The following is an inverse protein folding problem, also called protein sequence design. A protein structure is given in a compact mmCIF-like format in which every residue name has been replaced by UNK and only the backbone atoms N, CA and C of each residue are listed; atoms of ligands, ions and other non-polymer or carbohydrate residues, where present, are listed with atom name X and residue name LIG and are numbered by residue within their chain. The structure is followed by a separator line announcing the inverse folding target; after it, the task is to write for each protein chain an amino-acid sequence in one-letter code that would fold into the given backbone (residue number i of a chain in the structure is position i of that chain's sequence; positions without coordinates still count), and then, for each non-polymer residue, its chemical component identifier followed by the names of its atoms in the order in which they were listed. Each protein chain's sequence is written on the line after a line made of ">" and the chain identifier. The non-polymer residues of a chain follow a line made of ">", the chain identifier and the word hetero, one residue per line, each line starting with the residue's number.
data_IF_720558896199
#
_entry.id   IF_720558896199
#
_cell.length_a   1.000
_cell.length_b   1.000
_cell.length_c   1.000
_cell.angle_alpha   90.00
_cell.angle_beta   90.00
_cell.angle_gamma   90.00
#
_symmetry.space_group_name_H-M   'P 1'
#
loop_
_entity.id
_entity.type
_entity.pdbx_description
1 polymer ?
#
# COMPACT_ATOMS: atom_id res chain seq x y z
N UNK A 1 -1.51 -31.20 -45.60
CA UNK A 1 -3.04 -29.94 -45.99
C UNK A 1 -2.70 -28.67 -45.16
N UNK A 2 -2.85 -27.42 -45.74
CA UNK A 2 -3.97 -27.26 -47.12
C UNK A 2 -4.45 -25.76 -46.66
N UNK A 3 -3.34 -25.16 -47.53
CA UNK A 3 -3.94 -23.50 -48.36
C UNK A 3 -4.46 -22.39 -47.03
N UNK A 4 -4.18 -21.01 -47.14
CA UNK A 4 -4.29 -19.85 -48.18
C UNK A 4 -3.22 -18.98 -48.50
N UNK A 5 -2.60 -18.53 -48.98
CA UNK A 5 -3.19 -17.47 -50.29
C UNK A 5 -2.64 -15.97 -50.41
N UNK A 6 -1.80 -15.02 -50.14
CA UNK A 6 -1.20 -14.47 -51.41
C UNK A 6 -2.10 -13.26 -50.92
N UNK A 7 -1.46 -11.53 -51.33
CA UNK A 7 -0.46 -11.91 -52.86
C UNK A 7 0.50 -10.42 -52.78
N UNK A 8 1.63 -10.65 -53.26
CA UNK A 8 2.60 -9.30 -53.78
C UNK A 8 2.67 -8.71 -54.76
N UNK A 9 3.13 -7.76 -55.05
CA UNK A 9 3.57 -6.57 -55.82
C UNK A 9 2.96 -6.27 -57.23
N UNK A 10 2.58 -5.06 -57.76
CA UNK A 10 3.05 -4.19 -59.21
C UNK A 10 2.38 -3.29 -59.72
N UNK A 11 3.22 -2.54 -60.47
CA UNK A 11 3.23 -1.05 -60.56
C UNK A 11 2.26 0.16 -61.52
N UNK A 12 2.84 1.52 -61.17
CA UNK A 12 1.73 2.08 -61.98
C UNK A 12 1.86 2.65 -63.68
N UNK A 13 1.03 3.26 -63.94
CA UNK A 13 1.79 4.46 -64.94
C UNK A 13 0.68 5.40 -64.48
N UNK A 14 1.76 6.68 -64.96
CA UNK A 14 1.73 7.99 -65.49
C UNK A 14 1.08 8.34 -66.36
N UNK A 15 0.55 9.70 -66.40
CA UNK A 15 0.46 11.65 -67.37
C UNK A 15 0.45 12.21 -66.20
N UNK A 16 1.39 13.02 -66.50
CA UNK A 16 1.69 14.09 -67.24
C UNK A 16 0.86 14.95 -67.86
N UNK A 17 1.08 16.61 -67.85
CA UNK A 17 1.10 18.00 -68.38
C UNK A 17 1.25 18.93 -67.23
N UNK A 18 2.49 19.10 -67.33
CA UNK A 18 2.88 20.71 -67.41
C UNK A 18 2.87 21.07 -68.94
N UNK A 19 2.19 22.72 -68.88
CA UNK A 19 2.98 23.66 -69.03
C UNK A 19 2.84 24.82 -68.37
N UNK A 20 3.62 26.21 -68.14
CA UNK A 20 4.90 26.68 -68.93
C UNK A 20 4.48 28.07 -67.77
N UNK A 21 5.86 28.04 -67.00
CA UNK A 21 6.04 29.57 -67.05
C UNK A 21 6.31 30.26 -68.01
N UNK A 22 6.04 31.40 -68.39
CA UNK A 22 6.65 32.84 -68.85
C UNK A 22 6.04 34.28 -68.22
N UNK A 23 6.55 35.08 -68.17
CA UNK A 23 6.45 36.56 -68.30
C UNK A 23 6.12 37.44 -67.10
N UNK A 24 7.00 38.25 -66.76
CA UNK A 24 6.82 39.33 -65.56
C UNK A 24 6.52 40.60 -66.27
N UNK A 25 5.03 41.36 -65.58
CA UNK A 25 5.02 42.44 -65.71
C UNK A 25 4.16 43.16 -64.64
N UNK A 26 4.58 44.39 -64.14
CA UNK A 26 3.66 45.00 -62.86
C UNK A 26 3.41 46.30 -63.60
N UNK A 27 2.82 46.99 -62.30
CA UNK A 27 1.12 47.60 -62.06
C UNK A 27 0.37 48.63 -62.13
N UNK A 28 -0.76 48.58 -62.05
CA UNK A 28 -1.23 49.52 -62.07
C UNK A 28 -3.34 49.38 -61.45
N UNK A 29 -3.17 49.38 -59.48
CA UNK A 29 -4.56 51.02 -59.35
C UNK A 29 -5.88 50.34 -60.18
N UNK A 30 -6.70 50.00 -59.08
CA UNK A 30 -7.29 50.72 -58.48
C UNK A 30 -9.14 49.86 -57.68
N UNK A 31 -8.82 50.41 -56.40
CA UNK A 31 -10.25 50.18 -56.02
C UNK A 31 -10.58 48.77 -55.02
N UNK A 32 -10.89 48.87 -54.01
CA UNK A 32 -11.43 47.44 -52.88
C UNK A 32 -12.97 47.00 -52.86
N UNK A 33 -12.56 45.66 -52.47
CA UNK A 33 -13.72 44.84 -52.23
C UNK A 33 -13.75 44.49 -51.07
N UNK A 34 -14.93 44.12 -50.04
CA UNK A 34 -14.81 44.50 -49.22
C UNK A 34 -14.34 43.08 -47.96
N UNK A 35 -14.02 43.20 -46.90
CA UNK A 35 -13.30 42.62 -46.02
C UNK A 35 -14.27 41.67 -45.61
N UNK A 36 -13.74 40.04 -46.21
CA UNK A 36 -13.73 39.02 -45.71
C UNK A 36 -13.53 38.48 -44.17
N UNK A 37 -14.41 38.47 -43.41
CA UNK A 37 -13.89 38.00 -41.61
C UNK A 37 -13.17 36.79 -41.95
N UNK A 38 -12.06 36.46 -41.54
CA UNK A 38 -10.90 35.59 -41.18
C UNK A 38 -11.59 35.15 -39.59
N UNK A 39 -12.60 34.30 -39.40
CA UNK A 39 -12.65 33.44 -38.02
C UNK A 39 -11.49 33.17 -38.02
N UNK A 40 -10.66 33.65 -37.18
CA UNK A 40 -9.42 32.30 -36.12
C UNK A 40 -9.77 31.97 -35.16
N UNK A 41 -10.46 30.69 -36.04
CA UNK A 41 -10.46 29.52 -34.75
C UNK A 41 -9.50 29.33 -33.89
N UNK A 42 -9.03 30.19 -32.94
CA UNK A 42 -8.24 29.98 -31.78
C UNK A 42 -8.93 28.55 -31.07
N UNK A 43 -7.76 27.70 -31.54
CA UNK A 43 -8.01 26.22 -30.66
C UNK A 43 -7.74 26.08 -28.92
N UNK A 44 -8.66 25.66 -28.43
CA UNK A 44 -9.03 25.95 -26.80
C UNK A 44 -7.43 24.91 -26.22
N UNK A 45 -6.73 26.03 -25.39
CA UNK A 45 -5.49 24.65 -24.70
C UNK A 45 -5.94 24.00 -24.07
N UNK A 46 -6.26 22.74 -24.68
CA UNK A 46 -6.02 21.83 -23.64
C UNK A 46 -5.43 22.00 -22.05
N UNK A 47 -6.06 22.37 -21.14
CA UNK A 47 -5.39 22.80 -19.74
C UNK A 47 -5.40 21.50 -18.95
N UNK A 48 -3.67 20.87 -19.12
CA UNK A 48 -3.14 19.96 -18.68
C UNK A 48 -3.41 20.76 -16.99
N UNK A 49 -3.98 20.06 -16.62
CA UNK A 49 -4.53 20.41 -14.93
C UNK A 49 -2.65 20.15 -14.33
N UNK A 50 -2.57 21.30 -14.23
CA UNK A 50 -0.88 21.18 -13.17
C UNK A 50 -1.60 20.42 -12.28
N UNK A 51 -1.84 19.00 -10.86
CA UNK A 51 -2.02 18.73 -10.08
C UNK A 51 -0.56 19.10 -9.50
N UNK A 52 -0.85 20.44 -8.36
CA UNK A 52 0.47 20.34 -7.50
C UNK A 52 1.50 19.74 -7.07
N UNK A 53 2.35 19.90 -7.43
CA UNK A 53 4.05 18.93 -7.08
C UNK A 53 4.17 18.11 -5.86
N UNK A 54 3.12 18.91 -4.68
CA UNK A 54 3.03 18.58 -2.99
C UNK A 54 2.14 17.30 -3.50
N UNK A 55 1.03 17.32 -4.04
CA UNK A 55 0.25 16.18 -4.02
C UNK A 55 0.83 14.81 -5.26
N UNK A 56 1.81 15.09 -5.97
CA UNK A 56 2.78 14.35 -6.96
C UNK A 56 3.63 13.45 -5.87
N UNK A 57 4.04 14.52 -4.90
CA UNK A 57 5.00 14.15 -4.45
C UNK A 57 4.81 13.08 -2.91
N UNK A 58 3.55 13.08 -2.28
CA UNK A 58 2.43 12.47 -1.69
C UNK A 58 2.32 10.98 -2.09
N UNK A 59 1.54 11.63 -3.19
CA UNK A 59 1.18 9.98 -3.96
C UNK A 59 2.81 9.24 -4.61
N UNK A 60 3.85 9.49 -4.81
CA UNK A 60 4.47 9.11 -4.88
C UNK A 60 5.49 8.60 -3.70
N UNK A 61 5.65 8.77 -2.43
CA UNK A 61 5.69 8.59 -1.18
C UNK A 61 4.99 7.48 -1.30
N UNK A 62 4.05 7.07 -1.39
CA UNK A 62 3.01 6.22 -0.97
C UNK A 62 3.20 5.03 -2.07
N UNK A 63 3.19 5.46 -3.36
CA UNK A 63 3.60 4.12 -3.80
C UNK A 63 5.24 3.59 -3.35
N UNK A 64 5.80 4.43 -3.48
CA UNK A 64 7.24 3.83 -2.91
C UNK A 64 6.98 2.97 -1.27
N UNK A 65 6.24 3.24 -0.13
CA UNK A 65 6.11 2.96 0.87
C UNK A 65 5.15 1.37 0.72
N UNK A 66 4.34 1.87 -0.22
CA UNK A 66 3.30 0.40 -0.61
C UNK A 66 4.36 -0.74 -1.10
N UNK A 67 4.87 -0.37 -2.34
CA UNK A 67 5.43 -1.24 -2.74
C UNK A 67 6.87 -2.04 -1.70
N UNK A 68 7.90 -1.07 -1.13
CA UNK A 68 8.47 -1.12 -0.51
C UNK A 68 8.19 -2.38 1.33
N UNK A 69 6.74 -2.01 1.67
CA UNK A 69 6.31 -2.89 2.55
C UNK A 69 6.03 -4.19 2.18
N UNK A 70 5.36 -4.35 0.66
CA UNK A 70 5.07 -5.95 -0.05
C UNK A 70 6.31 -6.81 -0.26
N UNK A 71 7.12 -5.77 -0.98
CA UNK A 71 8.72 -6.46 -0.60
C UNK A 71 9.26 -6.79 0.60
N UNK A 72 9.06 -5.98 1.44
CA UNK A 72 9.96 -6.76 2.66
C UNK A 72 9.30 -7.97 3.55
N UNK A 73 8.05 -7.54 3.02
CA UNK A 73 7.31 -9.28 3.73
C UNK A 73 7.88 -10.37 2.87
N UNK A 74 7.58 -10.31 1.45
CA UNK A 74 8.21 -11.57 0.97
C UNK A 74 9.56 -11.81 0.75
N UNK A 75 10.54 -10.89 0.98
CA UNK A 75 12.41 -11.19 0.40
C UNK A 75 12.96 -10.46 2.10
N UNK A 76 12.17 -9.66 2.99
CA UNK A 76 13.10 -9.27 4.01
C UNK A 76 13.85 -7.89 3.87
N UNK A 77 13.83 -7.25 5.05
CA UNK A 77 14.48 -6.16 5.22
C UNK A 77 15.70 -5.54 3.99
N UNK A 78 16.22 -6.63 3.60
CA UNK A 78 17.44 -6.17 2.34
C UNK A 78 17.46 -6.18 1.35
N UNK A 79 16.49 -5.84 0.67
CA UNK A 79 15.81 -5.39 -0.47
C UNK A 79 16.47 -4.25 -1.12
N UNK A 80 17.05 -4.60 -2.89
CA UNK A 80 17.86 -2.75 -2.71
C UNK A 80 16.44 -2.41 -3.53
N UNK A 81 17.24 -1.04 -3.37
CA UNK A 81 16.12 0.41 -3.68
C UNK A 81 15.53 0.50 -5.35
N UNK A 82 16.70 -0.16 -5.90
CA UNK A 82 16.40 -0.23 -7.42
C UNK A 82 14.88 -0.80 -7.70
N UNK A 83 14.85 -2.25 -6.81
CA UNK A 83 14.33 -2.86 -7.08
C UNK A 83 12.80 -2.37 -6.29
N UNK A 84 12.57 -2.00 -5.42
CA UNK A 84 11.99 -1.25 -4.66
C UNK A 84 11.08 0.08 -5.44
N UNK A 85 11.72 1.11 -6.64
CA UNK A 85 11.77 1.78 -7.05
C UNK A 85 10.83 1.27 -8.66
N UNK A 86 11.59 0.21 -9.09
CA UNK A 86 10.75 -0.53 -10.17
C UNK A 86 9.29 -1.08 -9.68
N UNK A 87 9.45 -1.41 -8.52
CA UNK A 87 8.31 -2.14 -8.06
C UNK A 87 6.88 -1.40 -7.84
N UNK A 88 7.32 0.24 -7.72
CA UNK A 88 6.56 1.55 -7.19
C UNK A 88 6.48 2.18 -8.52
N UNK A 89 7.17 2.07 -9.88
CA UNK A 89 6.90 2.76 -11.06
C UNK A 89 7.24 3.87 -10.80
N UNK A 90 8.57 3.79 -10.40
CA UNK A 90 9.09 5.36 -10.20
C UNK A 90 10.29 5.06 -10.46
N UNK A 91 11.22 6.51 -10.45
CA UNK A 91 12.71 6.29 -10.79
C UNK A 91 13.57 6.47 -9.58
N UNK A 92 15.04 6.02 -9.55
CA UNK A 92 15.64 6.00 -8.26
C UNK A 92 15.72 6.87 -7.61
N UNK A 93 15.77 8.01 -8.07
CA UNK A 93 16.34 9.51 -7.68
C UNK A 93 15.32 10.24 -7.10
N UNK A 94 13.73 9.52 -7.25
CA UNK A 94 12.78 10.20 -6.87
C UNK A 94 12.35 9.36 -5.30
N UNK A 95 12.88 7.53 -5.49
CA UNK A 95 13.38 7.15 -3.73
C UNK A 95 13.93 7.73 -2.80
N UNK A 96 15.39 8.15 -3.38
CA UNK A 96 16.61 8.82 -2.61
C UNK A 96 15.96 10.04 -1.94
N UNK A 97 15.35 11.19 -3.31
CA UNK A 97 14.69 12.37 -2.53
C UNK A 97 13.55 12.35 -1.87
N UNK A 98 12.94 11.02 -1.42
CA UNK A 98 11.66 11.01 -0.71
C UNK A 98 12.30 10.27 0.67
N UNK A 99 13.71 9.09 0.78
CA UNK A 99 14.21 8.30 1.58
C UNK A 99 15.55 8.26 1.62
N UNK A 100 16.04 9.77 2.11
CA UNK A 100 17.77 9.32 1.85
C UNK A 100 18.46 7.99 2.40
N UNK A 101 17.77 7.35 3.71
CA UNK A 101 18.55 6.66 3.91
C UNK A 101 17.62 5.16 3.85
N UNK A 102 18.18 3.89 4.58
CA UNK A 102 17.43 2.59 4.03
C UNK A 102 16.66 2.52 5.09
N UNK A 103 16.95 3.25 6.45
CA UNK A 103 15.99 3.28 7.64
C UNK A 103 14.80 4.22 7.77
N UNK A 104 15.11 5.70 7.11
CA UNK A 104 13.82 6.17 6.94
C UNK A 104 12.96 5.68 5.76
N UNK A 105 13.15 4.67 5.56
CA UNK A 105 11.80 3.94 4.47
C UNK A 105 11.46 3.05 4.90
N UNK A 106 12.24 2.36 6.04
CA UNK A 106 12.22 0.89 6.94
C UNK A 106 10.73 1.94 8.14
N UNK A 107 11.28 2.69 8.56
CA UNK A 107 10.69 3.02 9.91
C UNK A 107 9.67 3.84 8.85
N UNK A 108 9.30 4.67 7.88
CA UNK A 108 8.14 4.94 7.20
C UNK A 108 7.06 3.79 6.91
N UNK A 109 7.61 2.67 6.51
CA UNK A 109 7.12 0.76 6.25
C UNK A 109 6.08 0.74 7.19
N UNK A 110 7.15 0.67 8.84
CA UNK A 110 6.79 0.35 9.76
C UNK A 110 5.05 1.32 10.70
N UNK A 111 5.69 2.32 10.09
CA UNK A 111 4.65 3.15 10.86
C UNK A 111 3.60 3.04 10.36
N UNK A 112 3.13 3.09 9.37
CA UNK A 112 2.72 2.55 8.04
C UNK A 112 1.48 1.69 8.20
N UNK A 113 2.19 0.60 8.67
CA UNK A 113 1.34 -0.52 9.23
C UNK A 113 0.86 -0.52 10.51
N UNK A 114 1.69 0.31 11.07
CA UNK A 114 1.06 0.61 12.81
C UNK A 114 -0.33 1.47 12.33
N UNK A 115 -0.24 2.28 11.61
CA UNK A 115 -1.29 3.42 11.40
C UNK A 115 -2.52 2.92 10.80
N UNK A 116 -1.95 1.45 9.60
CA UNK A 116 -3.21 0.86 9.46
C UNK A 116 -3.97 0.07 10.23
N UNK A 117 -2.92 -0.56 11.26
CA UNK A 117 -3.44 -1.48 12.30
C UNK A 117 -4.26 -0.68 13.12
N UNK A 118 -3.94 0.48 13.59
CA UNK A 118 -4.66 1.41 14.29
C UNK A 118 -6.01 1.65 14.18
N UNK A 119 -6.24 2.35 12.16
CA UNK A 119 -7.23 2.46 11.66
C UNK A 119 -8.48 0.96 11.71
N UNK A 120 -7.54 -0.01 11.99
CA UNK A 120 -8.52 -1.13 11.81
C UNK A 120 -9.03 -1.38 13.27
N UNK A 121 -8.09 -0.86 14.27
CA UNK A 121 -9.06 -1.29 15.60
C UNK A 121 -10.20 -0.34 15.95
N UNK A 122 -9.38 1.05 15.23
CA UNK A 122 -10.38 2.53 15.54
C UNK A 122 -12.01 1.98 14.64
N UNK A 123 -11.77 1.30 13.11
CA UNK A 123 -13.45 0.90 12.56
C UNK A 123 -14.06 -0.36 13.28
N UNK A 124 -13.44 -1.37 13.85
CA UNK A 124 -13.93 -2.21 14.80
C UNK A 124 -14.75 -1.99 15.86
N UNK A 125 -13.69 -1.06 16.84
CA UNK A 125 -14.90 -0.01 18.13
C UNK A 125 -15.56 0.91 17.83
N UNK A 126 -16.00 1.32 16.54
CA UNK A 126 -16.75 1.74 15.81
C UNK A 126 -17.95 1.15 15.19
N UNK A 127 -17.46 0.37 14.47
CA UNK A 127 -18.93 -0.34 13.53
C UNK A 127 -19.05 -1.66 14.63
N UNK A 128 -18.64 -2.58 14.99
CA UNK A 128 -19.34 -3.61 15.55
C UNK A 128 -19.63 -3.59 16.87
N UNK A 129 -20.96 -3.97 17.71
CA UNK A 129 -21.91 -3.81 18.15
C UNK A 129 -21.50 -4.78 19.67
N UNK A 130 -21.07 -5.82 19.37
CA UNK A 130 -20.45 -7.01 20.05
C UNK A 130 -19.17 -7.26 20.24
N UNK A 131 -18.91 -6.50 21.69
CA UNK A 131 -17.32 -6.40 21.99
C UNK A 131 -16.48 -7.44 21.51
N UNK A 132 -16.65 -8.30 21.53
CA UNK A 132 -16.15 -9.50 21.48
C UNK A 132 -15.95 -9.86 19.79
N UNK A 133 -16.69 -9.53 19.24
CA UNK A 133 -16.62 -9.82 17.40
C UNK A 133 -15.82 -8.79 17.25
N UNK A 134 -15.68 -7.48 17.43
CA UNK A 134 -14.87 -6.15 17.16
C UNK A 134 -12.99 -6.58 17.42
N UNK A 135 -12.98 -7.41 18.60
CA UNK A 135 -11.72 -7.93 19.05
C UNK A 135 -11.48 -8.94 18.14
N UNK A 136 -12.14 -10.21 17.29
CA UNK A 136 -12.28 -10.86 16.56
C UNK A 136 -11.52 -10.58 14.60
N UNK A 137 -12.39 -9.70 14.80
CA UNK A 137 -12.68 -8.61 13.13
C UNK A 137 -11.03 -7.89 13.44
N UNK A 138 -10.79 -7.12 14.59
CA UNK A 138 -9.56 -6.41 14.62
C UNK A 138 -8.41 -7.56 14.33
N UNK A 139 -8.45 -8.97 15.36
CA UNK A 139 -7.07 -10.04 15.30
C UNK A 139 -7.42 -10.27 13.53
N UNK A 140 -8.78 -10.82 13.25
CA UNK A 140 -8.23 -11.21 11.76
C UNK A 140 -7.76 -10.31 11.04
N UNK A 141 -8.18 -9.34 10.58
CA UNK A 141 -7.78 -7.81 9.94
C UNK A 141 -5.78 -7.33 10.37
N UNK A 142 -5.55 -7.54 11.74
CA UNK A 142 -4.37 -7.23 12.06
C UNK A 142 -3.32 -8.15 11.44
N UNK A 143 -3.85 -9.42 11.05
CA UNK A 143 -3.14 -10.36 10.75
C UNK A 143 -3.01 -10.42 9.10
N UNK A 144 -3.66 -9.61 8.65
CA UNK A 144 -3.32 -9.27 6.92
C UNK A 144 -2.48 -7.92 6.67
N UNK A 145 -2.46 -7.25 7.67
CA UNK A 145 -1.52 -6.37 7.68
C UNK A 145 -0.25 -7.07 7.58
N UNK A 146 0.05 -8.05 8.33
CA UNK A 146 1.30 -8.73 8.26
C UNK A 146 2.25 -8.29 9.33
N UNK A 147 1.78 -7.61 10.17
CA UNK A 147 2.54 -6.93 11.15
C UNK A 147 3.80 -7.54 11.49
N UNK A 148 3.37 -9.10 11.74
CA UNK A 148 3.85 -9.88 12.19
C UNK A 148 5.74 -10.25 11.69
N UNK A 149 5.47 -10.10 10.16
CA UNK A 149 6.55 -10.67 8.93
C UNK A 149 7.62 -9.35 9.41
N UNK A 150 7.09 -7.69 10.00
CA UNK A 150 7.60 -6.61 10.11
C UNK A 150 8.57 -6.74 11.57
N UNK A 151 8.31 -7.55 12.45
CA UNK A 151 8.84 -7.42 13.63
C UNK A 151 10.74 -7.70 13.76
N UNK A 152 10.55 -8.65 13.11
CA UNK A 152 12.58 -8.68 12.67
C UNK A 152 12.88 -7.42 12.39
N UNK A 153 12.39 -6.51 11.77
CA UNK A 153 13.00 -4.88 11.46
C UNK A 153 13.16 -4.77 12.63
N UNK A 154 12.02 -4.62 13.83
CA UNK A 154 12.06 -3.98 15.28
C UNK A 154 13.55 -4.33 15.98
N UNK A 155 13.71 -5.13 15.63
CA UNK A 155 15.24 -6.20 16.38
C UNK A 155 16.44 -5.48 16.32
N UNK A 156 16.50 -5.04 15.25
CA UNK A 156 17.93 -5.07 14.94
C UNK A 156 18.88 -4.23 13.84
N UNK A 157 17.72 -3.45 12.94
CA UNK A 157 18.13 -2.70 11.97
C UNK A 157 17.94 -1.46 12.03
N UNK A 158 17.27 -0.86 12.69
CA UNK A 158 16.88 0.44 12.96
C UNK A 158 16.65 1.63 14.44
N UNK A 159 16.80 2.68 14.47
CA UNK A 159 16.64 3.69 15.67
C UNK A 159 15.15 3.29 16.06
N UNK A 160 14.95 2.10 16.99
CA UNK A 160 13.89 1.53 17.67
C UNK A 160 13.16 2.55 18.33
N UNK A 161 13.99 3.87 19.39
CA UNK A 161 12.88 4.46 20.18
C UNK A 161 12.99 5.89 19.14
N UNK A 162 13.31 5.98 18.04
CA UNK A 162 12.33 7.21 17.04
C UNK A 162 10.86 7.60 18.21
N UNK A 163 11.04 8.86 18.29
CA UNK A 163 9.63 9.44 18.58
C UNK A 163 8.29 8.62 17.84
N UNK A 164 8.29 9.05 16.89
CA UNK A 164 7.47 8.55 15.44
C UNK A 164 6.71 7.27 16.13
N UNK A 165 8.13 5.89 15.82
CA UNK A 165 7.44 4.66 16.46
C UNK A 165 7.24 4.36 17.49
N UNK A 166 7.53 4.92 18.29
CA UNK A 166 6.99 4.92 19.83
C UNK A 166 5.75 5.21 19.98
N UNK A 167 5.48 6.47 19.20
CA UNK A 167 3.94 7.00 19.41
C UNK A 167 3.01 6.10 18.56
N UNK A 168 3.13 5.48 17.56
CA UNK A 168 2.38 4.82 16.74
C UNK A 168 2.49 3.06 17.33
N UNK A 169 3.41 2.68 17.78
CA UNK A 169 3.31 1.80 18.72
C UNK A 169 2.74 1.58 20.15
N UNK A 170 2.49 3.31 20.80
CA UNK A 170 1.86 2.77 21.92
C UNK A 170 0.21 3.70 21.44
N UNK A 171 0.20 3.95 20.07
CA UNK A 171 -0.91 3.99 19.58
C UNK A 171 -1.79 2.45 19.74
N UNK A 172 -1.31 1.53 18.85
CA UNK A 172 -1.82 0.42 18.40
C UNK A 172 -2.51 -0.51 20.24
N UNK A 173 -1.23 -0.45 21.01
CA UNK A 173 -1.06 -0.80 21.83
C UNK A 173 -2.74 -0.50 23.23
N UNK A 174 -3.05 0.83 22.98
CA UNK A 174 -3.88 1.39 23.51
C UNK A 174 -5.31 0.92 22.96
N UNK A 175 -5.30 0.94 21.51
CA UNK A 175 -6.20 0.61 20.87
C UNK A 175 -6.72 -1.16 21.48
N UNK A 176 -5.78 -1.89 21.06
CA UNK A 176 -6.10 -3.38 21.71
C UNK A 176 -6.44 -3.46 23.35
N UNK A 177 -5.48 -2.62 24.38
CA UNK A 177 -5.97 -2.44 25.37
C UNK A 177 -7.73 -2.04 25.53
N UNK A 178 -8.36 -1.32 24.54
CA UNK A 178 -9.66 -1.02 24.80
C UNK A 178 -10.07 -1.85 24.19
N UNK A 179 -10.45 -2.76 23.13
CA UNK A 179 -10.94 -3.74 22.39
C UNK A 179 -11.08 -4.78 23.39
N UNK A 180 -9.92 -5.57 24.06
CA UNK A 180 -9.97 -6.12 25.54
C UNK A 180 -10.66 -5.64 26.75
N UNK A 181 -10.99 -4.51 27.31
CA UNK A 181 -11.40 -4.64 28.41
C UNK A 181 -12.76 -3.84 27.95
N UNK A 182 -13.50 -3.55 26.52
CA UNK A 182 -14.97 -3.85 26.25
C UNK A 182 -15.70 -4.83 26.29
N UNK A 183 -14.67 -6.62 25.94
CA UNK A 183 -14.88 -7.68 25.58
C UNK A 183 -14.58 -8.39 27.47
N UNK A 184 -13.74 -7.93 28.24
CA UNK A 184 -13.82 -7.95 29.47
C UNK A 184 -15.46 -7.70 30.31
N UNK A 185 -15.47 -6.34 30.03
CA UNK A 185 -16.44 -6.02 30.90
C UNK A 185 -17.69 -6.48 30.52
N UNK A 186 -18.34 -6.83 29.16
CA UNK A 186 -19.23 -7.31 28.54
C UNK A 186 -19.22 -9.03 28.92
N UNK A 187 -18.46 -9.65 29.61
CA UNK A 187 -18.41 -10.83 29.98
C UNK A 187 -17.88 -11.71 28.58
N UNK A 188 -17.85 -11.19 27.70
CA UNK A 188 -17.48 -12.22 26.31
C UNK A 188 -16.28 -12.69 26.63
N UNK A 189 -15.21 -11.72 26.42
CA UNK A 189 -13.61 -12.23 27.19
C UNK A 189 -13.55 -12.90 28.51
N UNK A 190 -12.31 -14.36 28.60
CA UNK A 190 -12.03 -14.72 29.70
C UNK A 190 -11.11 -13.42 30.46
N UNK A 191 -11.18 -13.09 32.24
CA UNK A 191 -10.78 -12.21 32.56
C UNK A 191 -8.90 -12.46 32.68
N UNK A 192 -8.21 -13.83 32.71
CA UNK A 192 -6.93 -13.83 32.43
C UNK A 192 -6.10 -13.68 31.53
N UNK A 193 -6.71 -13.10 30.63
CA UNK A 193 -5.61 -12.94 29.37
C UNK A 193 -5.53 -11.29 29.16
N UNK A 194 -4.04 -11.24 28.47
CA UNK A 194 -3.32 -9.67 28.62
C UNK A 194 -3.28 -9.19 27.44
N UNK A 195 -2.93 -8.51 26.90
CA UNK A 195 -3.01 -7.40 25.69
C UNK A 195 -1.50 -8.67 25.40
N UNK A 196 -0.59 -8.55 25.99
CA UNK A 196 0.81 -9.35 25.64
C UNK A 196 0.01 -10.58 24.95
N UNK A 197 -0.54 -11.66 25.39
CA UNK A 197 -0.88 -12.79 25.16
C UNK A 197 -1.50 -12.61 23.38
N UNK A 198 -2.31 -11.67 23.22
CA UNK A 198 -3.06 -11.32 22.37
C UNK A 198 -1.86 -11.16 20.64
N UNK A 199 -0.94 -10.09 21.85
CA UNK A 199 0.16 -9.65 20.60
C UNK A 199 1.25 -10.69 19.98
N UNK A 200 1.39 -12.03 21.17
CA UNK A 200 2.30 -12.82 20.86
C UNK A 200 1.38 -14.09 19.95
N UNK A 201 0.24 -14.15 20.58
CA UNK A 201 -0.06 -15.30 19.81
C UNK A 201 -0.19 -14.87 18.06
N UNK A 202 -1.13 -13.56 17.75
CA UNK A 202 -1.10 -12.71 16.40
C UNK A 202 0.55 -13.07 16.34
N UNK A 203 1.58 -12.59 16.32
CA UNK A 203 2.76 -12.94 16.12
C UNK A 203 2.94 -14.17 15.68
N UNK A 204 2.87 -15.32 15.84
CA UNK A 204 3.48 -16.52 16.09
C UNK A 204 2.21 -17.09 14.70
N UNK A 205 1.46 -17.18 15.13
CA UNK A 205 -0.56 -17.37 13.84
C UNK A 205 0.09 -16.91 12.84
N UNK A 206 0.23 -15.66 12.67
CA UNK A 206 0.42 -15.05 11.49
C UNK A 206 1.86 -15.59 10.57
N UNK A 207 2.79 -15.56 11.08
CA UNK A 207 3.99 -15.86 10.78
C UNK A 207 3.81 -16.91 9.16
N UNK A 208 3.86 -17.09 8.23
CA UNK A 208 4.38 -17.67 7.37
C UNK A 208 4.98 -19.08 7.70
N UNK A 209 4.79 -20.82 7.51
CA UNK A 209 5.69 -21.59 7.56
C UNK A 209 7.00 -21.69 7.24
N UNK A 210 8.19 -21.49 7.87
CA UNK A 210 9.60 -21.25 6.79
C UNK A 210 9.76 -22.20 5.47
N UNK A 211 10.23 -21.92 4.63
CA UNK A 211 9.53 -22.66 3.18
C UNK A 211 8.93 -22.61 2.60
N UNK A 212 7.77 -22.68 3.42
CA UNK A 212 6.56 -22.50 2.79
C UNK A 212 6.03 -21.29 1.98
N UNK A 213 6.23 -20.83 0.62
CA UNK A 213 5.99 -20.17 -0.09
C UNK A 213 4.02 -20.75 -0.87
N UNK A 214 3.39 -20.81 -0.16
CA UNK A 214 1.67 -21.56 -0.22
C UNK A 214 0.92 -20.61 -0.21
N UNK A 215 0.51 -20.44 -1.37
CA UNK A 215 -0.55 -19.88 -1.56
C UNK A 215 -2.04 -19.90 -0.55
N UNK A 216 -2.07 -21.30 0.18
CA UNK A 216 -3.15 -21.37 1.12
C UNK A 216 -2.63 -20.88 2.74
N UNK A 217 -1.74 -20.44 2.76
CA UNK A 217 -1.05 -20.26 4.31
C UNK A 217 -1.81 -18.85 4.97
N UNK A 218 -2.75 -17.92 3.83
CA UNK A 218 -3.48 -17.12 4.52
C UNK A 218 -5.04 -17.88 5.13
N UNK A 219 -5.30 -18.81 4.52
CA UNK A 219 -6.68 -19.40 5.04
C UNK A 219 -6.68 -20.23 6.35
N UNK A 220 -4.90 -21.12 6.56
CA UNK A 220 -4.63 -21.58 7.68
C UNK A 220 -4.57 -20.52 8.94
N UNK A 221 -3.69 -19.55 8.39
CA UNK A 221 -3.74 -18.18 9.51
C UNK A 221 -5.18 -18.21 10.09
N UNK A 222 -6.29 -17.22 9.34
CA UNK A 222 -7.57 -17.08 9.87
C UNK A 222 -8.01 -18.09 10.64
N UNK A 223 -7.75 -19.55 10.27
CA UNK A 223 -8.38 -20.78 10.63
C UNK A 223 -8.12 -20.82 12.20
N UNK A 224 -6.51 -20.64 12.03
CA UNK A 224 -5.86 -21.02 13.83
C UNK A 224 -6.51 -19.78 14.58
N UNK A 225 -6.34 -18.83 13.64
CA UNK A 225 -6.57 -16.97 14.82
C UNK A 225 -8.26 -17.40 15.46
N UNK A 226 -9.26 -17.81 14.23
CA UNK A 226 -10.42 -18.33 15.07
C UNK A 226 -10.44 -19.53 16.24
N UNK A 227 -9.76 -20.93 15.70
CA UNK A 227 -9.43 -21.42 17.13
C UNK A 227 -9.08 -20.81 18.36
N UNK A 228 -7.89 -19.69 18.08
CA UNK A 228 -7.22 -19.61 19.32
C UNK A 228 -8.35 -18.22 19.85
N UNK A 229 -8.78 -17.39 19.27
CA UNK A 229 -10.11 -16.71 19.39
C UNK A 229 -11.17 -16.94 20.47
N UNK A 230 -11.83 -18.60 19.96
CA UNK A 230 -12.84 -19.31 20.26
C UNK A 230 -12.60 -19.89 21.60
N UNK A 231 -11.07 -20.03 21.40
CA UNK A 231 -10.03 -20.84 23.82
C UNK A 231 -10.35 -19.28 24.64
N UNK A 232 -10.59 -17.90 24.06
CA UNK A 232 -10.28 -16.53 24.75
C UNK A 232 -11.88 -15.92 25.06
N UNK A 233 -13.33 -17.03 24.18
CA UNK A 233 -14.18 -16.75 25.03
C UNK A 233 -14.47 -16.73 25.98
N UNK A 234 -15.74 -15.94 27.03
CA UNK A 234 -16.06 -16.55 28.02
C UNK A 234 -17.46 -17.40 28.59
N UNK A 235 -17.45 -17.97 29.25
CA UNK A 235 -16.80 -18.58 29.96
C UNK A 235 -15.70 -19.58 30.04
N UNK A 236 -14.19 -19.17 30.71
CA UNK A 236 -13.66 -19.88 30.39
C UNK A 236 -13.79 -21.68 30.77
N UNK A 237 -13.24 -21.96 29.64
CA UNK A 237 -13.35 -23.80 29.57
C UNK A 237 -11.97 -24.57 30.66
N UNK A 238 -11.17 -23.53 31.36
CA UNK A 238 -10.03 -23.86 31.16
C UNK A 238 -9.23 -22.97 32.60
N UNK A 239 -8.45 -22.89 33.52
CA UNK A 239 -7.46 -22.14 33.58
C UNK A 239 -6.16 -21.68 32.68
N UNK A 240 -5.41 -20.83 32.65
CA UNK A 240 -4.49 -20.47 31.60
C UNK A 240 -3.03 -20.44 32.95
N UNK A 241 -2.31 -21.40 32.63
CA UNK A 241 -0.80 -21.50 33.23
C UNK A 241 -0.51 -19.86 33.13
N UNK A 242 0.27 -19.85 34.94
CA UNK A 242 1.51 -18.74 34.79
C UNK A 242 0.45 -17.32 34.69
N UNK A 243 0.90 -16.46 34.71
CA UNK A 243 0.63 -14.70 34.29
C UNK A 243 0.14 -14.62 32.68
N UNK A 244 -0.45 -13.80 32.89
CA UNK A 244 -0.78 -12.80 31.48
C UNK A 244 0.48 -12.22 31.18
N UNK A 245 0.87 -12.57 29.59
CA UNK A 245 1.99 -11.62 29.25
C UNK A 245 1.84 -10.05 29.21
N UNK A 246 2.80 -9.48 29.92
CA UNK A 246 2.48 -7.69 29.68
C UNK A 246 3.04 -7.30 28.80
N UNK A 247 2.61 -6.32 28.22
CA UNK A 247 3.23 -5.32 26.89
C UNK A 247 4.97 -5.11 27.19
N UNK A 248 4.96 -4.46 28.44
CA UNK A 248 6.46 -4.41 29.05
C UNK A 248 7.45 -5.12 28.75
N UNK A 249 7.21 -6.72 29.84
CA UNK A 249 7.88 -8.26 29.23
C UNK A 249 8.10 -8.40 28.09
N UNK A 250 7.10 -7.81 26.84
CA UNK A 250 7.88 -7.97 25.40
C UNK A 250 8.52 -7.08 24.71
N UNK A 251 8.76 -5.93 25.74
CA UNK A 251 9.75 -5.12 25.56
C UNK A 251 11.14 -5.15 25.45
N UNK A 252 11.23 -5.80 26.62
CA UNK A 252 12.39 -6.13 27.23
C UNK A 252 13.31 -7.58 26.89
N UNK A 253 11.99 -8.21 26.13
CA UNK A 253 12.40 -9.41 24.89
C UNK A 253 12.99 -9.33 23.79
#
# INVERSE_FOLDING_TARGET
>A
MGRRWRNNRGPIPRLVLCPSETGTRSPDRDHPAPHQEYAVQTATPVQRRASRPRADALRNRERIVTAAREMFVEFGPDVPFDEIARRAGVGNATVYRNFPDRDALVREVVCSVMDRTSEVAEQALAEEADPFEALERFTHAAADERVSALCPMLSDTFDKHHPDLEAARRRVERLIEELMDRAKAAGTLRPDVGVGDLMVAVAQLSRPPAGTACFSADRFVHRHLQLFLDGLRAPARSTLPGTAVTVEELRQS
#
